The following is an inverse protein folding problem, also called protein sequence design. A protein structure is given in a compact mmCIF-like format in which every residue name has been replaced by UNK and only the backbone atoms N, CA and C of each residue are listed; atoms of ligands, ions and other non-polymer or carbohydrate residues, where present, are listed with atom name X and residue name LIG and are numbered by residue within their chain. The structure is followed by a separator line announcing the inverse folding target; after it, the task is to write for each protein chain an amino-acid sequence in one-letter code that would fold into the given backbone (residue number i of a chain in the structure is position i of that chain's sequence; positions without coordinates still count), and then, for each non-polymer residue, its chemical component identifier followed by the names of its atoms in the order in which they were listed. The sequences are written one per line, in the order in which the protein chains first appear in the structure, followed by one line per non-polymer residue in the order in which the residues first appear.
data_IF_525208571677
#
_entry.id   IF_525208571677
#
_cell.length_a   1.000
_cell.length_b   1.000
_cell.length_c   1.000
_cell.angle_alpha   90.00
_cell.angle_beta   90.00
_cell.angle_gamma   90.00
#
_symmetry.space_group_name_H-M   'P 1'
#
loop_
_entity.id
_entity.type
_entity.pdbx_description
1 polymer ?
#
# COMPACT_ATOMS: atom_id res chain seq x y z
N UNK A 1 -11.57 7.24 21.72
CA UNK A 1 -11.86 7.03 20.64
C UNK A 1 -11.54 5.67 20.34
N UNK A 2 -12.89 5.04 19.87
CA UNK A 2 -12.63 3.88 19.12
C UNK A 2 -12.82 3.43 17.28
N UNK A 3 -12.18 3.21 16.70
CA UNK A 3 -12.08 2.94 15.31
C UNK A 3 -13.63 2.37 15.28
N UNK A 4 -14.30 2.69 14.40
CA UNK A 4 -15.85 1.83 14.27
C UNK A 4 -16.01 1.11 12.70
N UNK A 5 -15.14 1.84 12.03
CA UNK A 5 -14.72 1.35 10.31
C UNK A 5 -13.77 0.46 10.46
N UNK A 6 -13.88 -0.57 9.25
CA UNK A 6 -12.39 -1.29 8.67
C UNK A 6 -11.69 0.13 7.95
N UNK A 7 -10.23 -0.30 8.40
CA UNK A 7 -9.72 1.09 7.74
C UNK A 7 -8.62 -0.12 6.99
N UNK A 8 -8.09 0.54 5.70
CA UNK A 8 -6.76 0.25 4.82
C UNK A 8 -6.49 1.15 4.42
N UNK A 9 -4.88 1.37 4.46
CA UNK A 9 -3.75 2.73 3.92
C UNK A 9 -2.92 2.21 3.08
N UNK A 10 -2.50 2.45 2.24
CA UNK A 10 -2.34 2.28 1.00
C UNK A 10 -1.04 3.34 0.68
N UNK A 11 0.48 3.18 1.32
CA UNK A 11 1.28 3.67 1.25
C UNK A 11 2.10 3.73 -0.11
N UNK A 12 2.84 4.97 -0.95
CA UNK A 12 3.07 4.38 -2.42
C UNK A 12 3.93 5.34 -2.28
N UNK A 13 5.56 4.78 -2.61
CA UNK A 13 6.64 5.75 -2.81
C UNK A 13 6.70 5.80 -1.49
N UNK A 14 8.30 5.87 -1.45
CA UNK A 14 9.11 6.23 -0.03
C UNK A 14 8.16 7.47 1.03
N UNK A 15 7.36 8.34 0.67
CA UNK A 15 7.03 9.65 1.18
C UNK A 15 5.64 8.39 1.97
N UNK A 16 4.88 7.72 0.80
CA UNK A 16 3.51 7.14 1.66
C UNK A 16 4.41 6.08 2.41
N UNK A 17 5.28 5.20 2.70
CA UNK A 17 5.90 4.16 3.28
C UNK A 17 6.18 5.07 4.23
N UNK A 18 6.39 6.24 4.41
CA UNK A 18 6.84 7.25 5.75
C UNK A 18 5.62 7.39 6.69
N UNK A 19 4.66 8.00 5.94
CA UNK A 19 3.44 8.52 6.58
C UNK A 19 2.65 7.22 7.26
N UNK A 20 3.21 5.90 6.55
CA UNK A 20 2.09 4.95 6.95
C UNK A 20 2.74 4.38 8.61
N UNK A 21 4.08 3.98 8.28
CA UNK A 21 5.41 4.01 9.20
C UNK A 21 4.37 4.64 10.51
N UNK A 22 4.06 6.07 10.48
CA UNK A 22 4.21 7.50 11.49
C UNK A 22 2.89 6.70 11.88
N UNK A 23 1.99 6.56 11.17
CA UNK A 23 0.31 6.24 11.64
C UNK A 23 0.27 4.96 12.29
N UNK A 24 1.35 3.97 11.88
CA UNK A 24 0.64 2.68 12.66
C UNK A 24 1.97 3.25 14.48
N UNK A 25 2.20 3.60 14.17
CA UNK A 25 3.04 4.11 15.39
C UNK A 25 2.19 5.13 16.07
N UNK A 26 1.60 5.83 15.73
CA UNK A 26 0.56 6.77 16.43
C UNK A 26 -0.86 5.83 17.11
N UNK A 27 -1.10 4.87 15.95
CA UNK A 27 -2.18 4.01 16.12
C UNK A 27 -2.17 2.78 17.61
N UNK A 28 -0.88 2.71 17.18
CA UNK A 28 -0.15 1.44 18.24
C UNK A 28 -0.22 2.14 19.91
N UNK A 29 0.37 3.42 19.89
CA UNK A 29 0.07 4.19 21.32
C UNK A 29 -1.32 4.80 21.26
N UNK A 30 -2.19 4.94 20.35
CA UNK A 30 -3.76 5.84 21.14
C UNK A 30 -4.37 4.48 21.22
N UNK A 31 -4.39 3.46 20.42
CA UNK A 31 -5.02 2.40 20.95
C UNK A 31 -4.94 1.29 21.61
N UNK A 32 -3.71 0.81 22.05
CA UNK A 32 -3.30 -0.08 22.78
C UNK A 32 -2.46 1.13 24.45
N UNK A 33 -2.40 1.98 24.34
CA UNK A 33 -2.16 2.43 25.68
C UNK A 33 -0.72 1.88 25.66
N UNK A 34 -0.16 2.87 26.97
CA UNK A 34 1.13 2.64 27.06
C UNK A 34 1.97 1.16 27.43
N UNK A 35 1.09 0.60 27.83
CA UNK A 35 1.17 -0.79 28.73
C UNK A 35 1.25 -1.76 27.27
N UNK A 36 0.51 -1.57 25.95
CA UNK A 36 0.32 -2.11 24.91
C UNK A 36 -1.10 -2.80 24.81
N UNK A 37 -1.66 -2.68 26.35
CA UNK A 37 -2.79 -3.90 26.92
C UNK A 37 -4.50 -3.48 26.69
N UNK A 38 -4.52 -1.70 26.47
CA UNK A 38 -5.20 -1.32 26.66
C UNK A 38 -6.87 -2.11 25.79
N UNK A 39 -6.38 -2.71 24.59
CA UNK A 39 -7.37 -3.14 23.40
C UNK A 39 -7.69 -4.70 23.93
N UNK A 40 -6.78 -5.58 24.66
CA UNK A 40 -7.11 -6.99 25.18
C UNK A 40 -8.43 -6.17 26.35
N UNK A 41 -7.61 -5.79 27.46
CA UNK A 41 -8.57 -5.53 28.97
C UNK A 41 -9.94 -5.41 28.19
N UNK A 42 -10.47 -4.59 26.91
CA UNK A 42 -11.83 -4.99 26.47
C UNK A 42 -12.38 -6.27 26.56
N UNK A 43 -11.46 -7.05 26.28
CA UNK A 43 -11.90 -8.33 26.13
C UNK A 43 -13.13 -9.09 24.81
N UNK A 44 -13.57 -10.34 24.86
CA UNK A 44 -14.14 -10.45 23.89
C UNK A 44 -13.01 -10.53 22.48
N UNK A 45 -13.39 -10.42 20.88
CA UNK A 45 -12.48 -11.02 20.12
C UNK A 45 -10.86 -10.32 20.34
N UNK A 46 -10.74 -9.22 21.36
CA UNK A 46 -9.69 -8.47 21.15
C UNK A 46 -8.60 -9.52 22.38
N UNK A 47 -9.16 -10.32 23.53
CA UNK A 47 -7.98 -11.16 24.40
C UNK A 47 -7.20 -11.42 23.86
N UNK A 48 -7.58 -12.40 22.59
CA UNK A 48 -6.61 -12.93 21.55
C UNK A 48 -5.43 -12.13 20.94
N UNK A 49 -5.04 -10.62 21.16
CA UNK A 49 -4.37 -9.64 21.00
C UNK A 49 -3.04 -9.97 21.34
N UNK A 50 -1.77 -9.55 20.87
CA UNK A 50 -0.42 -9.62 21.63
C UNK A 50 -0.45 -8.24 22.05
N UNK A 51 0.41 -8.06 23.26
CA UNK A 51 0.66 -6.42 23.36
C UNK A 51 1.00 -5.70 22.23
N UNK A 52 0.84 -4.59 21.90
CA UNK A 52 0.89 -3.36 20.96
C UNK A 52 -0.05 -4.02 19.57
N UNK A 53 -0.36 -5.28 19.39
CA UNK A 53 -1.11 -5.54 18.25
C UNK A 53 -2.40 -4.63 17.84
N UNK A 54 -1.89 -4.21 16.67
CA UNK A 54 -3.36 -3.78 16.03
C UNK A 54 -4.60 -4.66 15.73
N UNK A 55 -5.77 -4.40 15.54
CA UNK A 55 -6.50 -5.54 15.12
C UNK A 55 -6.66 -5.93 13.45
N UNK A 56 -7.23 -7.01 12.87
CA UNK A 56 -7.20 -6.87 11.52
C UNK A 56 -8.00 -6.20 11.01
N UNK A 57 -8.75 -5.25 11.92
CA UNK A 57 -9.45 -4.34 10.83
C UNK A 57 -8.87 -2.66 10.22
N UNK A 58 -7.24 -3.05 10.64
CA UNK A 58 -6.43 -1.86 10.44
C UNK A 58 -5.50 -2.78 9.70
N UNK A 59 -5.60 -2.90 8.44
CA UNK A 59 -4.53 -2.94 7.35
C UNK A 59 -3.90 -1.74 6.64
N UNK A 60 -2.37 -2.28 6.40
CA UNK A 60 -1.67 -1.50 5.64
C UNK A 60 -0.93 -2.19 4.28
N UNK A 61 -0.87 -1.21 3.17
CA UNK A 61 -0.29 -1.87 1.81
C UNK A 61 0.76 -1.05 1.38
N UNK A 62 2.13 -1.41 0.78
CA UNK A 62 2.70 -0.33 0.47
C UNK A 62 3.30 -1.07 -0.93
N UNK A 63 3.65 0.50 -1.87
CA UNK A 63 3.92 0.27 -2.73
C UNK A 63 5.15 1.10 -3.15
N UNK A 64 6.37 0.36 -3.47
CA UNK A 64 7.33 0.83 -3.97
C UNK A 64 8.10 -0.03 -4.81
N UNK A 65 9.26 0.12 -5.44
CA UNK A 65 10.16 -0.37 -5.76
C UNK A 65 11.83 -0.13 -5.21
N UNK A 66 11.99 0.81 -4.64
CA UNK A 66 12.84 0.88 -3.41
C UNK A 66 13.17 -0.05 -2.46
N UNK A 67 14.09 -0.89 -2.48
CA UNK A 67 14.78 -2.23 -1.60
C UNK A 67 14.62 -1.20 0.00
N UNK A 68 14.47 -0.29 -0.02
CA UNK A 68 14.72 0.01 1.64
C UNK A 68 13.21 0.41 1.65
N UNK A 69 12.38 0.38 1.34
CA UNK A 69 11.22 0.56 1.79
C UNK A 69 10.33 -0.49 2.97
N UNK A 70 11.17 -1.90 2.73
CA UNK A 70 10.93 -2.30 3.89
C UNK A 70 11.84 -2.22 5.31
N UNK A 71 13.15 -1.74 4.98
CA UNK A 71 13.96 -1.45 5.81
C UNK A 71 13.30 -0.16 6.71
N UNK A 72 12.84 0.66 6.07
CA UNK A 72 11.76 1.91 6.78
C UNK A 72 10.85 1.42 7.68
N UNK A 73 10.00 0.51 7.08
CA UNK A 73 9.02 -0.26 7.91
C UNK A 73 10.13 -0.77 9.27
N UNK A 74 10.96 -1.29 9.12
CA UNK A 74 11.65 -2.21 10.03
C UNK A 74 12.85 -1.42 11.18
N UNK A 75 12.86 -0.34 10.56
CA UNK A 75 14.40 0.90 11.40
C UNK A 75 13.07 1.47 12.21
N UNK A 76 13.24 1.07 13.80
CA UNK A 76 13.09 2.46 14.19
C UNK A 76 11.38 2.32 15.44
N UNK A 77 11.97 1.30 16.19
CA UNK A 77 11.50 1.24 17.20
C UNK A 77 11.31 -0.25 18.20
N UNK A 78 11.96 -0.63 19.06
CA UNK A 78 11.78 -1.96 19.56
C UNK A 78 10.73 -2.56 19.83
N UNK A 79 9.53 -1.77 19.19
CA UNK A 79 7.81 -1.96 19.20
C UNK A 79 7.75 -3.35 18.30
N UNK A 80 8.38 -4.35 18.11
CA UNK A 80 8.18 -4.91 17.46
C UNK A 80 8.07 -5.33 15.45
N UNK A 81 8.97 -5.12 15.43
CA UNK A 81 9.03 -5.80 13.65
C UNK A 81 8.41 -6.84 13.46
N UNK A 82 7.84 -7.68 14.36
CA UNK A 82 6.91 -9.17 13.93
C UNK A 82 5.40 -8.22 14.18
N UNK A 83 5.21 -7.40 14.71
CA UNK A 83 3.85 -7.06 15.05
C UNK A 83 3.37 -5.88 13.65
N UNK A 84 4.62 -5.13 13.23
CA UNK A 84 4.01 -4.35 11.69
C UNK A 84 3.94 -5.34 10.85
N UNK A 85 4.73 -6.43 10.73
CA UNK A 85 4.80 -7.79 9.66
C UNK A 85 2.96 -7.86 9.84
N UNK A 86 2.51 -7.87 10.65
CA UNK A 86 1.30 -8.73 10.82
C UNK A 86 -0.11 -7.70 10.31
N UNK A 87 0.04 -6.83 10.31
CA UNK A 87 -0.65 -6.03 9.66
C UNK A 87 0.02 -4.87 8.59
N UNK A 88 0.89 -4.97 7.92
CA UNK A 88 1.43 -4.34 6.89
C UNK A 88 2.10 -5.06 5.75
N UNK A 89 1.58 -5.12 4.83
CA UNK A 89 1.96 -5.95 3.38
C UNK A 89 2.65 -5.22 2.56
N UNK A 90 3.95 -5.37 2.49
CA UNK A 90 5.13 -4.91 1.41
C UNK A 90 4.13 -5.56 0.14
N UNK A 91 4.72 -5.07 -1.21
CA UNK A 91 4.12 -5.67 -2.33
C UNK A 91 5.41 -5.34 -2.86
N UNK A 92 6.07 -6.91 -2.47
CA UNK A 92 7.67 -7.08 -3.24
C UNK A 92 7.54 -7.20 -4.68
N UNK A 93 6.20 -7.83 -5.21
CA UNK A 93 6.05 -8.38 -6.67
C UNK A 93 6.92 -7.19 -7.77
N UNK A 94 6.90 -5.53 -7.47
CA UNK A 94 7.03 -4.61 -7.98
C UNK A 94 8.54 -4.59 -8.17
N UNK A 95 9.41 -5.14 -6.97
CA UNK A 95 10.53 -5.49 -6.99
C UNK A 95 10.80 -6.90 -8.29
N UNK A 96 10.37 -7.83 -8.42
CA UNK A 96 10.72 -9.04 -9.35
C UNK A 96 10.32 -8.46 -10.59
N UNK A 97 10.21 -7.60 -11.10
CA UNK A 97 9.74 -7.26 -12.69
C UNK A 97 11.29 -7.54 -13.29
N UNK A 98 12.41 -8.38 -13.01
CA UNK A 98 13.38 -8.50 -13.62
C UNK A 98 14.33 -8.01 -14.47
N UNK A 99 13.94 -6.70 -14.56
CA UNK A 99 14.50 -5.51 -15.26
C UNK A 99 15.36 -4.50 -13.93
N UNK A 100 16.68 -4.43 -14.16
CA UNK A 100 17.48 -3.71 -13.24
C UNK A 100 17.97 -2.34 -13.44
N UNK A 101 17.14 -1.94 -14.59
CA UNK A 101 17.82 -1.01 -15.27
C UNK A 101 16.23 -0.05 -15.76
N UNK A 102 15.63 1.13 -16.13
CA UNK A 102 15.15 1.74 -16.76
C UNK A 102 14.61 1.30 -18.40
N UNK A 103 16.11 1.69 -18.94
CA UNK A 103 15.83 0.98 -20.39
C UNK A 103 15.76 -0.34 -20.48
N UNK A 104 15.81 -1.15 -19.57
CA UNK A 104 15.64 -2.55 -19.50
C UNK A 104 14.25 -2.71 -20.00
N UNK A 105 13.52 -1.92 -18.11
CA UNK A 105 12.15 -1.95 -18.23
C UNK A 105 11.68 -1.25 -19.50
N UNK A 106 11.79 0.19 -20.46
CA UNK A 106 11.24 0.68 -21.43
C UNK A 106 11.17 -0.85 -22.85
N UNK A 107 12.44 -0.71 -22.53
CA UNK A 107 12.58 -2.19 -23.93
C UNK A 107 11.81 -3.40 -24.24
N UNK A 108 11.72 -4.03 -22.64
CA UNK A 108 10.82 -5.23 -22.41
C UNK A 108 9.06 -4.41 -22.96
N UNK A 109 8.90 -3.36 -22.23
CA UNK A 109 7.10 -2.74 -22.53
C UNK A 109 6.85 -2.87 -23.91
N UNK A 110 8.08 -2.28 -24.81
CA UNK A 110 8.08 -1.75 -26.09
C UNK A 110 7.65 -3.24 -27.04
N UNK A 111 8.71 -4.19 -26.13
CA UNK A 111 8.73 -5.08 -27.36
C UNK A 111 7.63 -6.39 -27.31
N UNK A 112 7.06 -5.89 -26.19
CA UNK A 112 5.25 -7.25 -25.63
C UNK A 112 4.29 -6.36 -26.28
N UNK A 113 3.35 -6.93 -27.53
CA UNK A 113 2.55 -6.50 -28.11
C UNK A 113 1.21 -6.08 -27.11
N UNK A 114 0.89 -6.97 -26.34
CA UNK A 114 0.01 -6.43 -25.37
C UNK A 114 -0.04 -4.95 -24.69
N UNK A 115 1.31 -4.84 -24.00
CA UNK A 115 1.78 -3.53 -23.22
C UNK A 115 1.88 -2.78 -24.56
N UNK A 116 2.91 -3.10 -25.69
CA UNK A 116 3.11 -1.60 -26.31
C UNK A 116 1.99 -0.74 -27.14
N UNK A 117 1.17 -1.54 -26.96
CA UNK A 117 -0.38 -0.34 -27.46
C UNK A 117 -0.90 0.68 -26.57
N UNK A 118 -0.93 0.09 -24.91
CA UNK A 118 -0.74 0.76 -23.96
C UNK A 118 -0.28 1.60 -23.42
N UNK A 119 1.16 1.39 -23.59
CA UNK A 119 2.37 2.67 -23.19
C UNK A 119 2.77 3.65 -24.39
N UNK A 120 2.10 3.56 -25.44
CA UNK A 120 2.67 4.06 -26.59
C UNK A 120 2.19 5.56 -26.23
N UNK A 121 1.51 6.34 -25.44
CA UNK A 121 1.33 7.27 -25.28
C UNK A 121 1.75 8.28 -24.17
N UNK A 122 2.59 7.43 -22.99
CA UNK A 122 3.70 7.59 -22.08
C UNK A 122 4.58 7.15 -21.92
N UNK A 123 5.36 6.60 -22.54
CA UNK A 123 6.47 5.93 -22.61
C UNK A 123 7.19 6.56 -23.63
N UNK A 124 8.43 7.07 -23.46
CA UNK A 124 8.77 8.06 -23.76
C UNK A 124 9.83 7.31 -24.96
N UNK A 125 10.08 8.09 -26.18
CA UNK A 125 10.92 7.28 -26.97
C UNK A 125 12.58 7.49 -27.11
N UNK A 126 12.94 6.34 -27.24
CA UNK A 126 14.26 5.91 -26.81
C UNK A 126 15.32 7.51 -27.01
N UNK A 127 15.14 7.81 -27.16
CA UNK A 127 16.12 9.19 -27.25
C UNK A 127 16.23 10.10 -26.47
N UNK A 128 14.76 10.19 -25.63
CA UNK A 128 14.64 10.89 -24.92
C UNK A 128 13.97 10.57 -23.23
N UNK A 129 14.92 8.85 -23.53
CA UNK A 129 14.78 8.38 -21.94
C UNK A 129 15.50 9.03 -21.06
N UNK A 130 14.98 8.92 -19.46
CA UNK A 130 15.52 9.71 -18.73
C UNK A 130 16.60 8.82 -18.11
N UNK A 131 17.60 9.23 -17.71
CA UNK A 131 18.86 8.92 -17.06
C UNK A 131 18.83 8.85 -15.63
N UNK A 132 18.94 7.54 -15.49
CA UNK A 132 18.07 7.15 -14.10
C UNK A 132 19.05 6.32 -13.35
N UNK A 133 19.19 6.52 -11.90
CA UNK A 133 19.51 5.18 -11.21
C UNK A 133 19.07 3.61 -11.45
N UNK A 134 19.57 2.68 -11.30
CA UNK A 134 18.94 1.37 -11.23
C UNK A 134 17.49 1.35 -10.11
N UNK A 135 16.93 0.60 -10.88
CA UNK A 135 15.51 0.51 -10.70
C UNK A 135 15.03 0.49 -8.98
N UNK A 136 16.13 -0.58 -8.41
CA UNK A 136 16.23 -0.94 -6.76
C UNK A 136 16.34 0.62 -6.21
N UNK A 137 16.68 1.37 -6.60
CA UNK A 137 17.46 2.87 -5.94
C UNK A 137 16.22 3.66 -6.19
N UNK A 138 14.48 3.40 -6.31
CA UNK A 138 13.72 3.88 -6.95
C UNK A 138 13.27 4.52 -7.86
N UNK A 139 12.30 5.36 -8.53
CA UNK A 139 12.37 6.05 -9.35
C UNK A 139 12.63 7.18 -9.67
N UNK A 140 13.55 7.95 -8.82
CA UNK A 140 13.82 9.03 -8.66
C UNK A 140 12.83 10.24 -8.60
N UNK A 141 13.17 11.46 -9.87
CA UNK A 141 11.65 12.13 -9.76
C UNK A 141 11.27 12.00 -10.88
N UNK A 142 11.30 10.89 -11.94
CA UNK A 142 10.49 10.58 -12.73
C UNK A 142 9.43 9.61 -13.11
N UNK A 143 8.42 10.35 -13.59
CA UNK A 143 6.79 9.63 -13.18
C UNK A 143 6.87 8.26 -13.84
N UNK A 144 7.44 8.80 -15.35
CA UNK A 144 7.61 7.59 -16.72
C UNK A 144 8.35 6.10 -16.05
N UNK A 145 9.17 6.66 -15.00
CA UNK A 145 10.10 5.45 -14.42
C UNK A 145 9.12 4.73 -13.76
N UNK A 146 8.42 5.17 -12.83
CA UNK A 146 7.51 4.25 -12.17
C UNK A 146 6.61 3.37 -12.75
N UNK A 147 6.10 4.55 -13.31
CA UNK A 147 5.13 3.65 -14.40
C UNK A 147 5.20 2.64 -15.12
N UNK A 148 6.64 2.72 -15.97
CA UNK A 148 6.86 1.56 -16.47
C UNK A 148 7.65 0.45 -15.68
N UNK A 149 7.72 0.29 -14.28
CA UNK A 149 8.44 -0.45 -13.38
C UNK A 149 6.73 -0.98 -13.17
N UNK A 150 5.66 -0.72 -12.80
CA UNK A 150 4.43 -0.92 -12.47
C UNK A 150 4.29 -1.67 -13.40
N UNK A 151 4.06 -1.70 -14.55
CA UNK A 151 3.21 -2.00 -15.59
C UNK A 151 3.79 -3.05 -16.11
N UNK A 152 5.09 -3.57 -16.36
CA UNK A 152 6.59 -4.91 -16.29
C UNK A 152 5.85 -5.55 -14.84
N UNK A 153 5.91 -5.19 -13.86
CA UNK A 153 5.94 -5.78 -12.59
C UNK A 153 3.85 -6.85 -13.26
N UNK A 154 3.32 -5.68 -13.58
CA UNK A 154 1.39 -6.08 -13.83
C UNK A 154 1.73 -7.31 -14.87
N UNK A 155 2.64 -7.16 -15.87
CA UNK A 155 2.74 -8.10 -16.97
C UNK A 155 3.30 -9.39 -16.27
N UNK A 156 4.26 -9.24 -15.60
CA UNK A 156 5.15 -10.58 -15.28
C UNK A 156 4.30 -10.78 -13.95
N UNK A 157 3.67 -10.05 -12.91
CA UNK A 157 3.91 -10.55 -11.21
C UNK A 157 2.18 -10.03 -11.02
N UNK A 158 1.43 -9.94 -12.16
CA UNK A 158 0.50 -9.57 -11.56
C UNK A 158 -0.35 -10.35 -11.01
N UNK A 159 -0.91 -11.58 -11.12
CA UNK A 159 -1.03 -12.56 -10.09
C UNK A 159 -0.82 -12.15 -8.99
N UNK A 160 0.77 -11.73 -8.59
CA UNK A 160 0.77 -11.90 -7.40
C UNK A 160 0.81 -10.34 -6.43
N UNK A 161 0.83 -9.50 -7.42
CA UNK A 161 0.50 -7.90 -7.04
C UNK A 161 -1.36 -8.25 -6.58
N UNK A 162 -2.21 -8.69 -7.08
CA UNK A 162 -3.43 -8.81 -7.00
C UNK A 162 -3.62 -9.24 -5.60
N UNK A 163 -2.93 -10.43 -5.55
CA UNK A 163 -2.98 -11.70 -4.18
C UNK A 163 -2.58 -10.85 -3.05
N UNK A 164 -1.82 -10.10 -3.42
CA UNK A 164 -1.28 -9.32 -2.12
C UNK A 164 -2.47 -8.26 -1.54
N UNK A 165 -2.69 -7.51 -2.60
CA UNK A 165 -4.51 -6.76 -2.47
C UNK A 165 -5.33 -7.70 -2.00
N UNK A 166 -5.62 -8.64 -2.02
CA UNK A 166 -6.71 -9.61 -1.96
C UNK A 166 -6.50 -10.08 -0.30
N UNK A 167 -5.53 -10.51 -0.11
CA UNK A 167 -5.22 -10.72 1.22
C UNK A 167 -5.59 -10.33 2.32
N UNK A 168 -4.73 -8.68 2.03
CA UNK A 168 -5.35 -7.63 3.15
C UNK A 168 -6.83 -7.14 2.95
N UNK A 169 -7.30 -7.06 1.83
CA UNK A 169 -9.37 -7.20 1.78
C UNK A 169 -9.65 -8.16 2.92
N UNK A 170 -9.06 -9.31 2.40
CA UNK A 170 -9.72 -10.67 3.36
C UNK A 170 -9.58 -10.64 4.48
N UNK A 171 -8.45 -9.85 4.83
CA UNK A 171 -8.43 -9.89 6.50
C UNK A 171 -9.06 -8.88 7.17
N UNK A 172 -9.51 -7.62 6.92
CA UNK A 172 -10.18 -6.77 7.07
C UNK A 172 -11.68 -7.34 6.76
N UNK A 173 -12.33 -7.90 5.79
CA UNK A 173 -13.18 -8.68 5.78
C UNK A 173 -13.77 -9.94 7.32
N UNK A 174 -12.44 -10.57 7.55
CA UNK A 174 -12.96 -11.46 8.40
C UNK A 174 -12.32 -10.80 9.75
N UNK A 175 -12.16 -9.65 10.34
CA UNK A 175 -12.41 -8.94 11.32
C UNK A 175 -13.62 -8.02 11.35
N UNK A 176 -14.50 -8.17 10.46
CA UNK A 176 -15.77 -7.47 10.96
C UNK A 176 -16.37 -8.14 11.91
N UNK A 177 -16.16 -9.36 12.45
CA UNK A 177 -16.73 -9.71 13.70
C UNK A 177 -16.13 -8.69 14.91
N UNK A 178 -15.22 -8.28 15.01
CA UNK A 178 -14.78 -7.29 15.86
C UNK A 178 -15.15 -5.93 16.21
N UNK A 179 -15.30 -5.87 14.65
CA UNK A 179 -16.76 -4.26 14.76
C UNK A 179 -18.05 -4.27 15.53
N UNK A 180 -18.72 -5.39 15.09
CA UNK A 180 -19.76 -5.55 15.52
C UNK A 180 -19.89 -5.54 16.99
N UNK A 181 -19.06 -5.95 18.09
CA UNK A 181 -19.15 -6.07 19.00
C UNK A 181 -18.92 -4.30 19.87
N UNK A 182 -18.68 -3.18 18.80
CA UNK A 182 -18.87 -2.00 19.03
C UNK A 182 -19.58 -0.96 18.64
N UNK A 183 -20.86 -1.83 17.47
CA UNK A 183 -21.59 -0.79 16.17
C UNK A 183 -22.86 -0.96 16.92
N UNK A 184 -23.68 0.16 16.74
CA UNK A 184 -24.93 0.30 17.20
C UNK A 184 -25.78 -0.90 15.51
N UNK A 185 -26.71 -1.21 15.66
CA UNK A 185 -27.20 -2.35 14.85
C UNK A 185 -27.18 -1.41 13.38
N UNK A 186 -27.46 -0.23 13.34
CA UNK A 186 -27.73 0.58 12.27
C UNK A 186 -26.64 0.94 11.17
N UNK A 187 -25.90 0.75 11.48
CA UNK A 187 -24.76 1.14 10.76
C UNK A 187 -24.20 0.33 9.75
N UNK A 188 -24.58 0.69 8.75
CA UNK A 188 -23.85 -0.35 7.41
C UNK A 188 -22.24 -0.51 7.65
N UNK A 189 -21.95 -1.58 7.32
CA UNK A 189 -20.53 -1.80 7.16
C UNK A 189 -19.89 -1.09 6.13
N UNK A 190 -18.86 -0.28 6.61
CA UNK A 190 -17.94 0.56 5.57
C UNK A 190 -16.34 -0.15 5.42
N UNK A 191 -15.93 0.77 4.21
CA UNK A 191 -13.87 0.25 4.27
C UNK A 191 -13.71 1.80 3.98
N UNK A 192 -12.75 2.46 4.81
CA UNK A 192 -12.07 3.73 4.87
C UNK A 192 -10.98 3.33 4.05
N UNK A 193 -10.29 3.09 3.02
CA UNK A 193 -9.64 3.25 2.16
C UNK A 193 -8.68 4.87 1.90
N UNK A 194 -7.54 4.63 2.72
CA UNK A 194 -6.51 6.34 2.91
C UNK A 194 -5.11 5.57 1.86
N UNK A 195 -5.22 6.24 0.80
CA UNK A 195 -4.23 6.35 -0.48
C UNK A 195 -3.35 7.41 -0.16
N UNK A 196 -1.68 7.18 0.28
CA UNK A 196 -0.71 8.48 0.86
C UNK A 196 0.00 8.27 -0.10
N UNK A 197 0.70 9.45 -1.10
CA UNK A 197 1.11 9.68 -2.03
C UNK A 197 2.18 10.81 -2.00
N UNK A 198 3.05 10.85 -2.50
CA UNK A 198 3.72 12.56 -2.50
C UNK A 198 3.68 12.61 -4.45
N UNK A 199 3.57 13.99 -4.74
CA UNK A 199 3.62 13.75 -6.25
C UNK A 199 4.85 14.97 -6.63
N UNK A 200 5.72 15.01 -5.46
CA UNK A 200 7.96 15.33 -5.82
C UNK A 200 8.19 14.10 -6.18
N UNK A 201 8.02 12.90 -6.00
CA UNK A 201 8.60 11.64 -6.61
C UNK A 201 8.06 11.34 -7.37
N UNK A 202 9.11 10.11 -8.32
CA UNK A 202 8.71 9.49 -9.43
C UNK A 202 7.62 8.24 -9.04
N UNK A 203 7.94 7.34 -7.95
CA UNK A 203 7.23 6.33 -7.49
C UNK A 203 5.59 6.99 -7.28
N UNK A 204 5.25 7.71 -6.57
CA UNK A 204 4.18 8.41 -5.87
C UNK A 204 3.45 8.39 -7.11
N UNK A 205 4.06 9.94 -7.94
CA UNK A 205 3.17 10.33 -9.12
C UNK A 205 3.24 9.40 -10.09
N UNK A 206 3.69 8.45 -10.67
CA UNK A 206 3.95 7.42 -11.39
C UNK A 206 2.99 6.47 -11.21
N UNK A 207 2.64 6.03 -10.12
CA UNK A 207 2.14 4.65 -9.79
C UNK A 207 0.59 4.88 -9.35
N UNK A 208 -0.02 6.36 -8.91
CA UNK A 208 -0.70 6.45 -7.64
C UNK A 208 -2.14 6.09 -9.00
N UNK A 209 -2.41 6.35 -9.45
CA UNK A 209 -3.40 6.32 -10.10
C UNK A 209 -3.99 4.88 -10.50
N UNK A 210 -2.93 4.50 -11.49
CA UNK A 210 -2.91 3.05 -11.63
C UNK A 210 -3.02 2.41 -10.58
N UNK A 211 -2.59 2.31 -9.13
CA UNK A 211 -2.99 1.81 -7.96
C UNK A 211 -4.60 1.86 -7.52
N UNK A 212 -4.70 2.92 -7.64
CA UNK A 212 -6.16 3.16 -6.73
C UNK A 212 -7.06 2.60 -8.10
N UNK A 213 -6.89 2.76 -9.01
CA UNK A 213 -7.73 1.70 -10.17
C UNK A 213 -7.78 0.13 -9.70
N UNK A 214 -6.33 -0.31 -9.62
CA UNK A 214 -6.45 -1.85 -9.27
C UNK A 214 -7.08 -2.14 -8.19
N UNK A 215 -6.79 -1.15 -6.29
CA UNK A 215 -7.81 -0.83 -5.48
C UNK A 215 -9.14 -1.21 -5.80
N UNK A 216 -9.63 -0.15 -6.43
CA UNK A 216 -11.12 0.40 -6.68
C UNK A 216 -11.67 -1.03 -7.06
N UNK A 217 -10.99 -1.53 -8.18
CA UNK A 217 -11.56 -3.52 -9.09
C UNK A 217 -11.46 -4.51 -8.11
N UNK A 218 -10.46 -4.56 -6.93
CA UNK A 218 -10.05 -5.89 -6.38
C UNK A 218 -11.09 -5.04 -5.00
N UNK A 219 -11.21 -4.51 -4.62
CA UNK A 219 -12.69 -3.93 -3.32
C UNK A 219 -13.80 -4.33 -4.16
N UNK A 220 -14.06 -3.76 -5.11
CA UNK A 220 -15.27 -4.08 -5.78
C UNK A 220 -15.78 -5.50 -6.42
N UNK A 221 -14.81 -6.46 -6.42
CA UNK A 221 -14.64 -7.64 -6.70
C UNK A 221 -14.94 -8.46 -5.76
N UNK A 222 -14.43 -7.61 -4.42
CA UNK A 222 -14.26 -9.34 -3.02
C UNK A 222 -15.65 -8.77 -1.96
N UNK A 223 -15.63 -7.88 -2.49
CA UNK A 223 -17.12 -6.80 -1.35
C UNK A 223 -18.22 -6.45 -1.94
N UNK A 224 -19.36 -7.68 -1.73
CA UNK A 224 -20.71 -7.35 -2.17
C UNK A 224 -21.16 -6.99 -0.79
N UNK A 225 -22.04 -5.78 -1.13
CA UNK A 225 -22.74 -4.79 -0.27
C UNK A 225 -22.08 -4.17 0.82
N UNK A 226 -20.69 -4.07 0.78
CA UNK A 226 -19.92 -3.37 1.80
C UNK A 226 -19.36 -1.87 0.55
N UNK A 227 -19.83 -0.82 1.69
CA UNK A 227 -19.57 0.40 1.07
C UNK A 227 -18.13 0.99 0.66
N UNK A 228 -17.50 0.97 0.39
CA UNK A 228 -16.22 1.23 -0.04
C UNK A 228 -15.59 3.18 -0.12
N UNK A 229 -14.89 3.69 0.53
CA UNK A 229 -14.49 5.31 0.38
C UNK A 229 -13.28 5.23 0.41
N UNK A 230 -12.81 5.43 -0.51
CA UNK A 230 -11.15 5.79 -1.07
C UNK A 230 -10.92 7.32 -0.95
N UNK A 231 -10.23 7.71 -0.55
CA UNK A 231 -9.13 9.13 -0.21
C UNK A 231 -8.34 9.18 -0.32
N UNK A 232 -7.78 9.82 -1.44
CA UNK A 232 -6.06 9.86 -1.69
C UNK A 232 -5.68 11.14 -0.66
N UNK A 233 -4.78 11.04 -0.36
CA UNK A 233 -3.99 12.15 0.35
C UNK A 233 -2.41 12.78 -0.44
N UNK A 234 -2.64 13.52 -0.75
CA UNK A 234 -1.80 13.94 -1.70
C UNK A 234 -0.71 15.08 -1.20
N UNK A 235 0.69 14.39 -0.84
CA UNK A 235 1.80 15.60 -0.48
C UNK A 235 2.16 16.24 -1.89
N UNK A 236 2.17 17.48 -1.89
CA UNK A 236 2.60 18.59 -2.55
C UNK A 236 4.19 19.20 -2.47
N UNK A 237 4.51 19.23 -3.79
CA UNK A 237 6.14 19.80 -3.49
C UNK A 237 6.29 20.66 -2.41
N UNK A 238 5.60 21.66 -2.05
CA UNK A 238 5.75 22.85 -0.95
C UNK A 238 5.80 22.20 -0.13
N UNK A 239 5.61 21.04 0.49
CA UNK A 239 5.62 20.22 1.54
C UNK A 239 6.96 19.99 2.07
N UNK A 240 8.15 20.02 1.42
CA UNK A 240 9.73 19.43 1.14
C UNK A 240 9.97 20.58 1.61
#
# INVERSE_FOLDING_TARGET
MGVTHRVLYVGIGGTGVHIGKELEVALRRDLCGPDGKALIRKGGAFSKLSPYQLPDYIQSLYFDFDDDAEQILQKGTDLNTKLIEKNATVVKSIHASGATSYRVAAEMLRADKDTSSMTKNWLPEKDNEPQVAPLSDGAGQYPTVGRAALYLALNRSGNEIEREIDQAIRRLVLAGGMLQSMKNESDKPKILCYVGFSVAGGTGTGIFYDVIHLLEKRLNTILEGIEVNIFPLTLLPSAF
#
